data_IF_483408975548
#
_entry.id   IF_483408975548
#
_cell.length_a   1.000
_cell.length_b   1.000
_cell.length_c   1.000
_cell.angle_alpha   90.00
_cell.angle_beta   90.00
_cell.angle_gamma   90.00
#
_symmetry.space_group_name_H-M   'P 1'
#
loop_
_entity.id
_entity.type
_entity.pdbx_description
1 polymer ?
#
# COMPACT_ATOMS: atom_id res chain seq x y z
N UNK A 1 -11.93 25.63 -20.03
CA UNK A 1 -10.48 25.16 -19.63
C UNK A 1 -10.66 24.90 -18.11
N UNK A 2 -10.59 23.03 -17.78
CA UNK A 2 -11.04 22.51 -16.61
C UNK A 2 -10.22 23.00 -15.56
N UNK A 3 -10.97 22.88 -14.16
CA UNK A 3 -9.99 23.47 -13.45
C UNK A 3 -8.37 22.94 -12.76
N UNK A 4 -7.94 22.13 -12.91
CA UNK A 4 -6.87 21.39 -12.45
C UNK A 4 -5.58 21.92 -13.40
N UNK A 5 -5.97 21.73 -14.50
CA UNK A 5 -5.61 22.73 -15.85
C UNK A 5 -5.18 24.30 -15.59
N UNK A 6 -6.22 24.68 -15.63
CA UNK A 6 -6.15 26.46 -14.60
C UNK A 6 -5.15 26.60 -13.38
N UNK A 7 -5.14 25.97 -12.27
CA UNK A 7 -4.23 25.69 -11.48
C UNK A 7 -2.68 25.68 -12.10
N UNK A 8 -2.58 24.70 -12.79
CA UNK A 8 -1.22 24.09 -13.93
C UNK A 8 -0.51 25.64 -14.03
N UNK A 9 -1.05 26.19 -15.40
CA UNK A 9 -0.97 27.51 -15.51
C UNK A 9 -0.17 28.42 -14.43
N UNK A 10 -1.43 28.71 -13.30
CA UNK A 10 -1.10 29.87 -12.78
C UNK A 10 0.41 29.50 -11.71
N UNK A 11 0.26 28.04 -11.35
CA UNK A 11 1.89 27.78 -10.71
C UNK A 11 2.97 27.75 -11.66
N UNK A 12 2.63 27.65 -13.03
CA UNK A 12 4.08 27.82 -13.85
C UNK A 12 3.96 29.48 -14.16
N UNK A 13 3.01 30.62 -14.12
CA UNK A 13 3.12 31.70 -14.17
C UNK A 13 4.08 32.41 -12.62
N UNK A 14 3.67 31.67 -11.93
CA UNK A 14 4.45 32.06 -10.30
C UNK A 14 6.11 31.70 -10.36
N UNK A 15 6.04 30.66 -10.60
CA UNK A 15 7.58 29.87 -11.08
C UNK A 15 7.85 29.22 -10.14
N UNK A 16 6.47 28.10 -9.60
CA UNK A 16 6.56 27.16 -8.74
C UNK A 16 6.70 25.57 -9.73
N UNK A 17 7.73 25.63 -10.48
CA UNK A 17 7.58 24.40 -11.48
C UNK A 17 7.90 23.13 -11.11
N UNK A 18 8.42 23.06 -9.62
CA UNK A 18 7.99 21.35 -9.30
C UNK A 18 6.49 21.08 -8.62
N UNK A 19 5.90 21.99 -8.37
CA UNK A 19 4.34 21.70 -8.01
C UNK A 19 3.48 21.99 -9.36
N UNK A 20 4.27 22.56 -10.14
CA UNK A 20 3.35 22.41 -11.37
C UNK A 20 3.48 20.93 -12.20
N UNK A 21 4.67 20.52 -12.49
CA UNK A 21 5.12 19.39 -12.69
C UNK A 21 4.54 18.33 -12.07
N UNK A 22 4.58 18.16 -10.56
CA UNK A 22 3.81 17.31 -9.60
C UNK A 22 2.06 17.32 -10.20
N UNK A 23 1.45 18.32 -9.73
CA UNK A 23 -0.16 18.20 -10.66
C UNK A 23 -0.19 17.88 -11.13
N UNK A 24 0.57 18.08 -12.76
CA UNK A 24 0.20 17.57 -13.97
C UNK A 24 0.06 16.02 -13.94
N UNK A 25 1.13 15.39 -13.56
CA UNK A 25 1.59 14.12 -13.46
C UNK A 25 0.35 13.50 -12.53
N UNK A 26 -0.12 13.96 -11.22
CA UNK A 26 -1.30 13.55 -10.55
C UNK A 26 -2.83 13.81 -11.76
N UNK A 27 -2.62 14.74 -12.29
CA UNK A 27 -3.58 14.61 -13.60
C UNK A 27 -3.50 14.13 -14.45
N UNK A 28 -2.58 13.57 -15.10
CA UNK A 28 -2.61 12.91 -16.50
C UNK A 28 -2.43 11.25 -15.70
N UNK A 29 -2.03 11.09 -14.50
CA UNK A 29 -2.66 9.76 -13.83
C UNK A 29 -3.95 9.53 -13.45
N UNK A 30 -5.09 10.49 -12.94
CA UNK A 30 -5.90 10.18 -12.95
C UNK A 30 -6.75 9.83 -14.34
N UNK A 31 -6.66 10.50 -15.22
CA UNK A 31 -6.58 10.23 -17.04
C UNK A 31 -6.92 9.07 -17.05
N UNK A 32 -5.36 8.33 -16.79
CA UNK A 32 -4.56 7.17 -17.40
C UNK A 32 -5.42 5.96 -16.69
N UNK A 33 -6.12 6.36 -15.49
CA UNK A 33 -6.84 4.95 -14.96
C UNK A 33 -7.98 5.18 -15.07
N UNK A 34 -8.66 6.18 -15.25
CA UNK A 34 -10.05 6.27 -16.12
C UNK A 34 -10.15 5.51 -16.84
N UNK A 35 -8.41 5.75 -18.01
CA UNK A 35 -8.70 5.08 -19.66
C UNK A 35 -8.43 3.18 -19.47
N UNK A 36 -7.44 3.13 -18.37
CA UNK A 36 -7.52 1.85 -18.53
C UNK A 36 -8.25 0.74 -17.88
N UNK A 37 -9.62 1.28 -16.63
CA UNK A 37 -11.21 0.90 -16.43
C UNK A 37 -11.85 1.16 -17.00
N UNK A 38 -12.62 1.65 -18.12
CA UNK A 38 -13.72 1.99 -18.56
C UNK A 38 -14.90 1.43 -18.24
N UNK A 39 -14.73 -0.09 -17.86
CA UNK A 39 -15.86 -0.57 -17.28
C UNK A 39 -16.96 -0.52 -15.82
N UNK A 40 -15.45 0.67 -14.99
CA UNK A 40 -16.23 1.13 -13.76
C UNK A 40 -17.26 2.34 -14.28
N UNK A 41 -18.41 1.86 -14.13
CA UNK A 41 -19.79 2.87 -14.71
C UNK A 41 -20.05 4.08 -13.58
N UNK A 42 -18.96 3.95 -12.28
CA UNK A 42 -19.41 4.92 -11.24
C UNK A 42 -18.57 5.79 -11.76
N UNK A 43 -16.96 5.63 -12.48
CA UNK A 43 -15.94 6.78 -12.75
C UNK A 43 -16.43 7.09 -14.04
N UNK A 44 -17.16 7.94 -14.31
CA UNK A 44 -16.96 8.83 -15.69
C UNK A 44 -16.67 9.88 -16.34
N UNK A 45 -16.11 10.49 -15.59
CA UNK A 45 -14.83 11.42 -16.01
C UNK A 45 -13.18 11.67 -14.72
N UNK A 46 -12.52 11.68 -15.33
CA UNK A 46 -10.95 11.78 -13.81
C UNK A 46 -11.78 13.02 -13.44
N UNK A 47 -11.93 12.17 -11.79
CA UNK A 47 -11.99 12.83 -10.65
C UNK A 47 -11.68 13.64 -10.28
N UNK A 48 -10.19 14.23 -10.23
CA UNK A 48 -9.29 15.26 -9.69
C UNK A 48 -9.46 16.21 -10.20
N UNK A 49 -9.78 15.95 -11.64
CA UNK A 49 -9.55 17.57 -12.45
C UNK A 49 -11.37 18.14 -12.21
N UNK A 50 -12.25 17.69 -11.75
CA UNK A 50 -13.42 17.94 -11.07
C UNK A 50 -13.52 18.33 -9.99
N UNK A 51 -13.05 17.98 -9.20
CA UNK A 51 -13.03 18.21 -7.76
C UNK A 51 -11.89 19.48 -7.31
N UNK A 52 -12.52 20.24 -7.48
CA UNK A 52 -11.86 22.01 -7.27
C UNK A 52 -11.17 21.72 -5.94
N UNK A 53 -12.16 21.54 -4.68
CA UNK A 53 -11.93 21.51 -3.33
C UNK A 53 -10.47 20.38 -2.99
N UNK A 54 -10.46 19.01 -3.54
CA UNK A 54 -9.28 18.37 -3.78
C UNK A 54 -7.94 19.07 -4.16
N UNK A 55 -8.10 19.76 -5.15
CA UNK A 55 -7.14 20.36 -5.89
C UNK A 55 -6.66 21.75 -5.35
N UNK A 56 -7.21 22.07 -4.92
CA UNK A 56 -6.95 23.09 -3.90
C UNK A 56 -6.08 22.63 -3.01
N UNK A 57 -6.42 21.69 -2.02
CA UNK A 57 -5.69 21.18 -0.80
C UNK A 57 -4.54 20.40 -1.50
N UNK A 58 -4.69 20.04 -2.63
CA UNK A 58 -3.36 19.31 -3.04
C UNK A 58 -2.41 20.15 -3.08
N UNK A 59 -2.73 21.39 -3.93
CA UNK A 59 -1.56 22.57 -4.35
C UNK A 59 -0.96 22.90 -2.96
N UNK A 60 -1.70 23.75 -2.31
CA UNK A 60 -1.53 23.53 -0.49
C UNK A 60 -0.63 22.91 -0.06
N UNK A 61 -1.19 21.59 0.07
CA UNK A 61 0.06 20.46 1.18
C UNK A 61 1.42 20.22 -0.33
N UNK A 62 1.58 20.43 -1.54
CA UNK A 62 2.37 20.03 -2.60
C UNK A 62 3.28 21.29 -1.86
N UNK A 63 2.69 22.79 -2.27
CA UNK A 63 3.35 23.92 -2.10
C UNK A 63 4.26 23.83 -0.78
N UNK A 64 3.22 23.17 0.12
CA UNK A 64 4.04 23.55 1.61
C UNK A 64 5.23 22.47 1.75
N UNK A 65 4.73 21.33 1.26
CA UNK A 65 6.25 19.83 0.74
C UNK A 65 7.39 20.38 -0.21
N UNK A 66 6.95 21.66 -0.98
CA UNK A 66 8.31 22.81 -1.72
C UNK A 66 9.04 23.37 -1.31
N UNK A 67 8.23 24.05 -0.20
CA UNK A 67 8.83 25.35 0.14
C UNK A 67 8.96 25.23 1.80
N UNK A 68 9.45 24.11 2.32
CA UNK A 68 9.81 24.04 3.42
C UNK A 68 10.97 23.05 3.39
N UNK A 69 12.08 23.49 4.23
CA UNK A 69 13.69 22.40 4.13
C UNK A 69 14.10 22.35 5.86
N UNK A 70 12.90 22.89 6.35
CA UNK A 70 13.55 22.74 7.73
C UNK A 70 13.74 21.09 8.74
N UNK A 71 12.76 20.56 7.89
CA UNK A 71 12.71 19.39 8.67
C UNK A 71 12.13 18.42 7.92
N UNK A 72 12.67 17.26 7.16
CA UNK A 72 11.95 15.24 6.24
C UNK A 72 10.46 15.68 7.44
N UNK A 73 10.62 15.79 8.65
CA UNK A 73 9.44 15.96 8.91
C UNK A 73 8.26 17.00 9.06
N UNK A 74 8.71 18.30 9.16
CA UNK A 74 7.85 19.34 9.16
C UNK A 74 7.69 18.75 7.45
N UNK A 75 8.50 19.09 6.45
CA UNK A 75 8.27 19.06 4.63
C UNK A 75 6.65 18.29 4.68
N UNK A 76 7.28 17.20 5.27
CA UNK A 76 6.24 15.75 4.96
C UNK A 76 4.95 15.62 5.59
N UNK A 77 4.69 15.99 6.69
CA UNK A 77 3.36 16.37 7.46
C UNK A 77 2.42 16.85 6.66
N UNK A 78 2.65 18.13 5.37
CA UNK A 78 1.09 18.09 4.96
C UNK A 78 0.86 17.25 3.64
N UNK A 79 1.49 16.20 3.59
CA UNK A 79 1.05 15.27 2.51
C UNK A 79 0.25 14.19 3.33
N UNK A 80 0.71 13.88 4.43
CA UNK A 80 0.52 12.88 5.40
C UNK A 80 -0.90 13.16 5.70
N UNK A 81 -1.23 14.51 6.12
CA UNK A 81 -2.30 15.06 6.45
C UNK A 81 -3.21 15.41 5.59
N UNK A 82 -3.13 15.29 4.39
CA UNK A 82 -3.96 15.39 3.05
C UNK A 82 -4.18 13.70 2.84
N UNK A 83 -3.04 13.01 3.06
CA UNK A 83 -3.62 11.28 2.64
C UNK A 83 -5.11 10.99 3.61
N UNK A 84 -4.75 11.48 4.83
CA UNK A 84 -5.66 11.01 6.02
C UNK A 84 -6.80 11.77 5.61
N UNK A 85 -6.81 13.30 5.39
CA UNK A 85 -8.37 13.90 5.06
C UNK A 85 -9.19 13.12 4.06
N UNK A 86 -7.98 12.43 2.90
CA UNK A 86 -8.76 11.82 2.03
C UNK A 86 -9.10 10.07 2.04
N UNK A 87 -8.70 9.40 3.34
CA UNK A 87 -8.94 8.25 3.79
C UNK A 87 -10.32 8.19 4.54
N UNK A 88 -10.37 9.30 5.48
CA UNK A 88 -11.34 9.65 6.02
C UNK A 88 -12.51 10.17 5.66
N UNK A 89 -12.93 11.36 4.66
CA UNK A 89 -13.70 11.65 4.32
C UNK A 89 -14.07 12.06 2.87
N UNK A 90 -13.09 10.79 2.23
CA UNK A 90 -13.71 11.28 0.55
C UNK A 90 -14.04 9.73 0.15
N UNK A 91 -14.50 9.86 -1.29
CA UNK A 91 -15.12 8.21 -1.57
C UNK A 91 -13.64 7.36 -2.05
N UNK A 92 -13.65 6.31 -2.18
CA UNK A 92 -13.19 5.46 -2.53
C UNK A 92 -12.43 5.19 -4.02
N UNK A 93 -12.73 6.28 -4.79
CA UNK A 93 -12.37 7.18 -6.10
C UNK A 93 -11.01 7.65 -5.66
N UNK A 94 -10.96 8.35 -4.67
CA UNK A 94 -9.81 9.26 -4.12
C UNK A 94 -8.61 8.23 -3.85
N UNK A 95 -8.66 6.97 -3.31
CA UNK A 95 -7.68 6.14 -2.92
C UNK A 95 -6.04 6.38 -3.46
N UNK A 96 -6.23 6.44 -4.52
CA UNK A 96 -5.02 6.60 -5.43
C UNK A 96 -4.09 7.22 -5.36
N UNK A 97 -4.75 9.10 -4.48
CA UNK A 97 -3.92 10.01 -4.61
C UNK A 97 -3.40 9.99 -2.96
N UNK A 98 -4.28 9.06 -2.52
CA UNK A 98 -3.63 9.02 -0.78
C UNK A 98 -2.35 8.47 -0.61
N UNK A 99 -2.45 7.05 -1.72
CA UNK A 99 -1.34 6.49 -2.25
C UNK A 99 -0.04 6.96 -2.46
N UNK A 100 -0.31 7.69 -3.76
CA UNK A 100 0.78 8.61 -3.95
C UNK A 100 1.53 9.64 -2.96
N UNK A 101 0.57 10.47 -2.14
CA UNK A 101 1.45 10.98 -1.10
C UNK A 101 1.54 10.28 -0.19
N UNK A 102 1.58 9.28 0.47
CA UNK A 102 2.37 8.34 1.32
C UNK A 102 3.67 7.89 0.95
N UNK A 103 3.38 7.58 -0.80
CA UNK A 103 4.91 7.44 -1.06
C UNK A 103 6.01 8.55 -1.30
N UNK A 104 5.27 9.50 -1.71
CA UNK A 104 6.23 10.65 -1.63
C UNK A 104 6.59 10.91 -0.34
N UNK A 105 5.86 11.04 0.61
CA UNK A 105 6.74 11.24 2.19
C UNK A 105 7.65 10.56 2.32
N UNK A 106 7.56 9.09 2.50
CA UNK A 106 8.29 7.76 2.49
C UNK A 106 9.55 8.07 1.57
N UNK A 107 9.46 8.66 0.57
CA UNK A 107 10.40 8.60 -0.24
C UNK A 107 10.95 10.24 -0.30
N UNK A 108 10.73 10.64 0.46
CA UNK A 108 10.98 11.88 1.29
C UNK A 108 12.15 11.95 2.35
N UNK A 109 11.11 11.16 3.31
CA UNK A 109 11.93 10.62 4.43
C UNK A 109 13.37 9.47 4.02
N UNK A 110 12.76 8.70 3.55
CA UNK A 110 14.71 7.80 2.84
C UNK A 110 15.37 8.67 2.05
N UNK A 111 14.92 8.95 1.61
CA UNK A 111 15.70 9.73 0.36
C UNK A 111 16.76 11.36 0.63
N UNK A 112 16.91 11.84 2.07
CA UNK A 112 17.43 12.92 2.57
C UNK A 112 18.99 11.94 2.90
N UNK A 113 19.88 12.45 2.32
CA UNK A 113 21.41 11.68 2.38
C UNK A 113 22.24 12.61 3.46
N UNK A 114 21.62 14.05 3.69
CA UNK A 114 22.37 14.94 4.19
C UNK A 114 22.17 15.18 5.91
N UNK A 115 20.55 14.75 6.34
CA UNK A 115 20.16 14.74 7.43
C UNK A 115 19.96 13.37 7.94
N UNK A 116 20.36 13.09 8.92
CA UNK A 116 20.02 11.77 9.53
C UNK A 116 18.48 11.42 9.57
N UNK A 117 18.05 10.05 8.89
CA UNK A 117 16.62 10.21 8.68
C UNK A 117 16.39 10.25 10.61
N UNK A 118 15.25 10.25 10.97
CA UNK A 118 14.41 10.35 11.91
C UNK A 118 13.95 9.06 11.76
N UNK A 119 14.52 8.23 12.69
CA UNK A 119 14.24 6.90 12.47
C UNK A 119 12.98 6.80 13.03
N UNK A 120 12.30 6.96 13.88
CA UNK A 120 11.24 6.90 15.18
C UNK A 120 9.79 7.58 13.69
N UNK A 121 10.64 8.55 13.19
CA UNK A 121 9.56 9.15 12.29
C UNK A 121 9.23 8.20 10.80
N UNK A 122 9.99 7.67 9.90
CA UNK A 122 10.13 6.93 9.45
C UNK A 122 9.45 5.57 9.90
N UNK A 123 9.89 5.17 10.80
CA UNK A 123 9.04 3.66 11.18
C UNK A 123 7.40 3.41 11.22
N UNK A 124 6.95 5.08 12.11
CA UNK A 124 5.82 5.30 11.80
C UNK A 124 5.17 5.72 10.57
N UNK A 125 5.94 6.41 9.68
CA UNK A 125 5.34 6.82 8.52
C UNK A 125 4.96 5.37 8.04
N UNK A 126 6.17 4.38 7.85
CA UNK A 126 6.04 3.01 7.61
C UNK A 126 4.52 2.15 8.02
N UNK A 127 4.34 2.56 9.40
CA UNK A 127 3.20 1.99 9.78
C UNK A 127 1.68 2.36 9.88
N UNK A 128 1.50 3.65 9.39
CA UNK A 128 1.20 4.46 8.99
C UNK A 128 0.56 4.29 7.21
N UNK A 129 1.47 4.05 6.42
CA UNK A 129 1.24 3.69 5.49
C UNK A 129 0.82 1.94 5.09
N UNK A 130 1.41 1.56 5.81
CA UNK A 130 0.96 0.27 5.69
C UNK A 130 -0.36 -0.45 6.39
N UNK A 131 -0.51 0.68 7.04
CA UNK A 131 -2.09 0.41 7.88
C UNK A 131 -2.88 1.33 6.35
N UNK A 132 -2.86 2.10 5.81
CA UNK A 132 -3.43 2.46 4.95
C UNK A 132 -3.67 1.72 3.35
N UNK A 133 -2.58 1.09 3.32
CA UNK A 133 -2.72 -0.04 2.31
C UNK A 133 -3.36 -1.55 2.88
N UNK A 134 -3.66 -1.85 4.26
CA UNK A 134 -4.13 -2.85 4.51
C UNK A 134 -5.53 -2.43 4.68
N UNK A 135 -5.97 -1.19 5.77
CA UNK A 135 -7.34 -0.45 5.73
C UNK A 135 -8.28 -1.25 4.69
N UNK A 136 -9.32 -1.98 5.04
CA UNK A 136 -10.50 -2.82 4.38
C UNK A 136 -11.67 -1.54 5.31
N UNK A 137 -11.89 -0.41 4.03
CA UNK A 137 -12.97 0.48 4.06
C UNK A 137 -14.11 -0.81 4.24
N UNK A 138 -14.70 -1.37 4.92
CA UNK A 138 -15.97 -1.45 4.80
C UNK A 138 -17.16 -0.35 4.72
N UNK A 139 -17.61 -0.14 3.16
CA UNK A 139 -17.86 0.93 2.41
C UNK A 139 -19.52 0.56 3.41
N UNK A 140 -19.77 1.86 4.26
CA UNK A 140 -20.73 2.00 5.08
C UNK A 140 -21.95 1.88 4.29
N UNK A 141 -22.70 0.93 3.66
CA UNK A 141 -23.67 -0.16 3.36
C UNK A 141 -24.88 -0.16 4.31
N UNK A 142 -25.79 0.91 4.83
CA UNK A 142 -25.98 1.43 5.68
C UNK A 142 -26.81 -0.41 6.12
N UNK A 143 -26.50 -0.62 7.61
CA UNK A 143 -26.90 -1.29 8.43
C UNK A 143 -28.31 -2.06 8.28
N UNK A 144 -28.71 -3.09 7.34
CA UNK A 144 -29.64 -3.90 6.69
C UNK A 144 -29.29 -5.53 7.76
N UNK A 145 -29.76 -5.29 8.67
CA UNK A 145 -30.07 -6.50 9.76
C UNK A 145 -29.76 -7.72 8.96
N UNK A 146 -27.96 -7.74 8.80
CA UNK A 146 -27.58 -9.15 8.71
C UNK A 146 -27.37 -10.19 9.99
N UNK A 147 -28.27 -10.96 9.81
CA UNK A 147 -28.46 -12.10 10.89
C UNK A 147 -27.03 -12.63 11.09
N UNK A 148 -27.21 -13.45 12.29
CA UNK A 148 -26.02 -14.02 12.76
C UNK A 148 -25.15 -14.94 12.75
N UNK A 149 -25.28 -15.35 11.49
CA UNK A 149 -25.17 -16.73 11.17
C UNK A 149 -24.68 -16.82 9.26
N UNK A 150 -23.26 -16.14 8.98
CA UNK A 150 -22.55 -16.50 7.75
C UNK A 150 -20.66 -15.61 8.25
N UNK A 151 -20.37 -16.05 9.25
CA UNK A 151 -19.27 -15.68 9.26
C UNK A 151 -18.24 -16.04 8.77
N UNK A 152 -18.04 -16.98 8.01
CA UNK A 152 -17.37 -16.70 6.75
C UNK A 152 -17.25 -16.93 4.92
N UNK A 153 -18.47 -16.82 4.49
CA UNK A 153 -18.74 -16.91 3.14
C UNK A 153 -19.54 -15.51 2.07
N UNK A 154 -19.03 -14.11 3.39
CA UNK A 154 -19.11 -13.49 2.48
C UNK A 154 -18.04 -12.24 2.21
N UNK A 155 -17.01 -12.97 1.29
CA UNK A 155 -15.82 -12.74 0.76
C UNK A 155 -16.49 -11.96 -0.78
N UNK A 156 -17.05 -10.50 -1.06
CA UNK A 156 -16.63 -9.27 -2.07
C UNK A 156 -17.39 -8.50 -1.46
N UNK A 157 -16.23 -7.24 -1.79
CA UNK A 157 -16.14 -6.12 -1.93
C UNK A 157 -15.49 -6.04 -0.66
N UNK A 158 -14.21 -5.17 -0.40
CA UNK A 158 -13.27 -4.77 -0.74
C UNK A 158 -12.23 -5.78 -0.94
N UNK A 159 -11.32 -5.59 -2.00
CA UNK A 159 -9.56 -6.60 -2.29
C UNK A 159 -9.06 -5.62 -1.68
N UNK A 160 -7.93 -6.04 -0.51
CA UNK A 160 -6.60 -5.18 -0.22
C UNK A 160 -5.84 -5.12 -1.52
N UNK A 161 -5.54 -3.61 -1.87
CA UNK A 161 -4.80 -3.46 -3.43
C UNK A 161 -3.82 -4.25 -3.07
N UNK A 162 -2.62 -3.67 -2.28
CA UNK A 162 -1.23 -4.77 -1.94
C UNK A 162 -0.98 -5.61 -0.93
N UNK A 163 -1.86 -6.45 -0.59
CA UNK A 163 -1.15 -7.14 0.86
C UNK A 163 0.39 -7.32 1.13
N UNK A 164 1.02 -7.21 0.13
CA UNK A 164 2.22 -7.84 -0.19
C UNK A 164 3.15 -6.45 0.60
N UNK A 165 2.63 -5.49 -0.01
CA UNK A 165 3.36 -3.80 0.18
C UNK A 165 3.21 -3.75 1.22
N UNK A 166 1.79 -3.75 1.93
CA UNK A 166 1.27 -3.60 3.57
C UNK A 166 2.29 -4.46 4.28
N UNK A 167 2.91 -6.03 4.03
CA UNK A 167 3.13 -6.70 4.21
C UNK A 167 5.00 -6.20 4.92
N UNK A 168 5.48 -6.00 4.02
CA UNK A 168 6.87 -5.05 3.84
C UNK A 168 6.74 -3.65 4.75
N UNK A 169 5.86 -3.14 4.60
CA UNK A 169 6.01 -2.07 5.31
C UNK A 169 5.63 -1.71 6.61
N UNK A 170 5.15 -2.85 7.18
CA UNK A 170 4.41 -3.33 8.71
C UNK A 170 5.72 -4.44 9.17
N UNK A 171 6.30 -5.26 8.63
CA UNK A 171 7.51 -5.54 8.55
C UNK A 171 8.74 -5.44 9.31
N UNK A 172 8.60 -3.94 8.41
CA UNK A 172 10.19 -3.49 8.53
C UNK A 172 9.83 -2.06 9.53
N UNK A 173 8.46 -1.09 9.64
CA UNK A 173 7.83 -0.59 11.21
C UNK A 173 8.01 -1.65 12.59
N UNK A 174 7.87 -2.91 12.49
CA UNK A 174 8.04 -3.70 13.23
C UNK A 174 9.45 -3.68 13.79
N UNK A 175 10.03 -4.25 12.73
CA UNK A 175 11.64 -4.32 12.96
C UNK A 175 12.18 -2.96 13.91
N UNK A 176 12.18 -1.50 13.34
CA UNK A 176 12.81 -0.54 13.44
C UNK A 176 12.08 0.04 14.97
N UNK A 177 11.19 -0.89 15.32
CA UNK A 177 10.38 -0.25 16.56
C UNK A 177 10.68 -1.14 17.47
N UNK A 178 11.10 -2.30 17.49
CA UNK A 178 11.91 -3.52 17.94
C UNK A 178 12.58 -2.68 19.38
N UNK A 179 12.30 -2.90 20.83
CA UNK A 179 13.18 -2.38 21.91
C UNK A 179 12.99 -1.02 21.84
N UNK A 180 11.98 -0.39 21.10
CA UNK A 180 11.92 1.19 21.15
C UNK A 180 10.47 1.56 22.13
N UNK A 181 10.68 2.63 22.85
CA UNK A 181 9.86 3.10 23.88
C UNK A 181 8.80 4.22 22.95
N UNK A 182 8.53 4.13 21.37
CA UNK A 182 8.56 4.81 20.20
C UNK A 182 6.84 4.61 20.77
N UNK A 183 5.88 5.88 20.73
CA UNK A 183 4.31 5.68 21.03
C UNK A 183 3.82 6.33 19.43
N UNK A 184 2.79 5.82 19.18
CA UNK A 184 1.80 6.38 18.17
C UNK A 184 1.53 7.72 18.77
N UNK A 185 1.45 8.42 17.62
CA UNK A 185 1.33 10.13 17.74
C UNK A 185 -0.51 9.78 18.28
N UNK A 186 -0.58 10.76 19.19
CA UNK A 186 -2.21 10.61 20.20
C UNK A 186 -2.26 11.16 21.47
N UNK A 187 -2.12 11.90 21.25
CA UNK A 187 -1.91 12.52 22.70
C UNK A 187 -3.24 12.96 23.89
N UNK A 188 -4.03 12.84 23.15
CA UNK A 188 -5.59 12.89 23.71
C UNK A 188 -6.94 11.91 23.78
N UNK A 189 -6.39 10.64 23.29
CA UNK A 189 -7.05 9.50 23.84
C UNK A 189 -6.61 8.70 25.01
N UNK A 190 -7.44 8.74 26.57
CA UNK A 190 -6.98 8.40 27.47
C UNK A 190 -7.20 6.75 27.85
N UNK A 191 -6.69 5.88 26.69
CA UNK A 191 -6.14 4.32 26.34
C UNK A 191 -4.68 4.51 26.85
N UNK A 192 -4.44 3.34 26.91
CA UNK A 192 -2.32 3.45 27.09
C UNK A 192 -2.25 3.67 25.90
N UNK A 193 -0.93 4.46 25.69
CA UNK A 193 -0.33 5.01 24.71
C UNK A 193 0.45 3.29 23.95
N UNK A 194 -0.27 2.85 23.29
CA UNK A 194 0.31 1.87 22.65
C UNK A 194 1.62 2.28 22.20
N UNK A 195 2.57 1.05 22.74
CA UNK A 195 3.96 1.13 21.86
C UNK A 195 3.58 1.04 19.92
N UNK A 196 4.14 1.68 19.23
CA UNK A 196 4.59 1.40 17.40
C UNK A 196 4.81 0.45 17.52
N UNK A 197 5.92 -0.68 18.42
CA UNK A 197 5.50 -2.01 18.22
C UNK A 197 4.92 -3.02 18.34
N UNK A 198 3.75 -2.94 19.34
CA UNK A 198 2.55 -3.66 19.71
C UNK A 198 1.84 -3.18 18.46
N UNK A 199 1.47 -2.45 17.75
CA UNK A 199 0.77 -1.60 16.95
C UNK A 199 0.92 -2.31 15.50
N UNK A 200 2.57 -2.15 15.11
CA UNK A 200 3.04 -3.08 13.95
C UNK A 200 2.95 -4.39 14.16
N UNK A 201 3.24 -4.90 14.89
CA UNK A 201 2.76 -6.43 15.26
C UNK A 201 1.42 -6.95 15.44
N UNK A 202 0.53 -6.17 15.40
CA UNK A 202 -1.29 -6.10 15.50
C UNK A 202 -1.38 -6.36 13.82
N UNK A 203 -0.86 -4.99 13.16
CA UNK A 203 -0.85 -4.80 12.03
C UNK A 203 -0.23 -5.59 10.94
N UNK A 204 0.66 -6.65 11.33
CA UNK A 204 1.14 -7.69 10.37
C UNK A 204 0.76 -8.83 10.67
N UNK A 205 -0.05 -9.12 11.89
CA UNK A 205 -0.75 -10.53 11.93
C UNK A 205 -2.05 -10.24 11.16
N UNK A 206 -2.33 -9.00 10.95
CA UNK A 206 -3.93 -9.18 10.31
C UNK A 206 -3.41 -9.01 8.48
N UNK A 207 -2.24 -8.55 8.49
CA UNK A 207 -1.82 -9.03 7.27
C UNK A 207 -1.64 -9.99 6.50
N UNK A 208 -0.80 -10.51 8.19
CA UNK A 208 -0.36 -12.18 7.44
C UNK A 208 -1.62 -13.22 6.88
N UNK A 209 -2.14 -12.82 8.01
CA UNK A 209 -3.74 -13.14 7.41
C UNK A 209 -4.57 -13.20 6.21
N UNK A 210 -4.28 -11.98 5.90
CA UNK A 210 -4.94 -11.87 4.59
C UNK A 210 -3.94 -12.12 3.25
N UNK A 211 -3.04 -12.31 3.54
CA UNK A 211 -2.43 -12.57 2.61
C UNK A 211 -2.54 -14.33 2.48
N UNK A 212 -2.79 -15.10 3.67
CA UNK A 212 -2.93 -16.82 3.78
C UNK A 212 -4.39 -16.72 2.89
N UNK A 213 -5.46 -15.86 3.22
CA UNK A 213 -6.77 -15.98 2.89
C UNK A 213 -6.30 -15.59 1.19
N UNK A 214 -5.68 -14.66 0.58
CA UNK A 214 -5.82 -14.45 -0.73
C UNK A 214 -4.90 -15.25 -1.48
N UNK A 215 -3.93 -16.43 -0.88
CA UNK A 215 -2.64 -17.37 -1.66
C UNK A 215 -3.57 -18.46 -1.98
N UNK A 216 -3.19 -19.33 -3.09
CA UNK A 216 -3.37 -20.69 -3.87
C UNK A 216 -2.58 -21.50 -3.26
N UNK A 217 -0.97 -20.70 -2.91
CA UNK A 217 -0.77 -22.14 -2.23
C UNK A 217 -0.81 -22.36 -1.37
N UNK A 218 -1.20 -23.70 -0.73
CA UNK A 218 -1.30 -23.90 0.79
C UNK A 218 -0.33 -23.70 1.43
N UNK A 219 0.95 -24.44 0.74
CA UNK A 219 2.37 -23.92 2.06
C UNK A 219 2.71 -22.65 2.46
N UNK A 220 2.62 -22.09 1.30
CA UNK A 220 2.79 -20.28 2.09
C UNK A 220 1.42 -20.02 2.63
N UNK A 221 0.54 -20.16 2.61
CA UNK A 221 -0.78 -19.40 3.73
C UNK A 221 -0.65 -20.61 4.70
N UNK A 222 -0.09 -21.60 5.01
CA UNK A 222 0.09 -22.00 6.67
C UNK A 222 1.41 -21.39 6.98
N UNK A 223 2.61 -21.28 6.32
CA UNK A 223 3.35 -20.38 6.46
C UNK A 223 3.44 -18.93 6.55
N UNK A 224 2.41 -18.10 6.41
CA UNK A 224 2.44 -16.65 6.95
C UNK A 224 1.12 -17.03 7.71
N UNK A 225 0.29 -17.89 8.22
CA UNK A 225 -0.74 -18.73 9.29
C UNK A 225 0.41 -18.56 10.66
N UNK A 226 1.72 -19.07 10.50
CA UNK A 226 2.67 -19.67 11.46
C UNK A 226 2.74 -18.27 11.86
N UNK A 227 3.79 -17.57 11.17
CA UNK A 227 4.08 -16.35 11.08
C UNK A 227 3.75 -15.49 11.96
N UNK A 228 2.40 -15.19 11.73
CA UNK A 228 0.83 -14.18 12.49
C UNK A 228 0.53 -15.02 13.63
N UNK A 229 0.80 -16.24 13.70
CA UNK A 229 0.53 -16.71 15.25
C UNK A 229 1.95 -16.09 15.90
N UNK A 230 3.30 -16.24 15.63
CA UNK A 230 4.47 -16.16 16.23
C UNK A 230 4.37 -14.52 16.62
N UNK A 231 3.89 -13.12 15.72
CA UNK A 231 3.57 -12.15 15.93
C UNK A 231 2.58 -11.80 17.22
N UNK A 232 1.54 -12.86 17.13
CA UNK A 232 0.79 -12.42 17.86
C UNK A 232 1.12 -13.06 19.57
N UNK A 233 1.80 -13.92 19.33
CA UNK A 233 2.59 -13.99 20.79
C UNK A 233 3.64 -13.05 21.43
N UNK A 234 4.03 -12.15 20.52
CA UNK A 234 4.72 -10.90 20.98
C UNK A 234 4.43 -9.67 21.00
N UNK A 235 3.06 -9.83 20.84
CA UNK A 235 2.29 -8.64 21.08
C UNK A 235 0.90 -9.19 22.30
N UNK A 236 1.23 -9.98 22.91
CA UNK A 236 0.72 -10.27 24.15
C UNK A 236 -0.64 -10.54 24.26
N UNK A 237 -1.34 -10.71 22.95
CA UNK A 237 -2.67 -10.57 23.26
C UNK A 237 -3.44 -12.07 22.61
N UNK A 238 -3.74 -12.58 23.58
CA UNK A 238 -5.20 -14.01 23.93
C UNK A 238 -5.85 -13.77 23.03
N UNK A 239 -6.55 -12.80 22.53
CA UNK A 239 -7.71 -12.82 21.36
C UNK A 239 -6.79 -13.04 19.88
N UNK A 240 -5.71 -12.37 19.88
CA UNK A 240 -5.21 -12.56 18.57
C UNK A 240 -4.52 -14.08 18.10
N UNK A 241 -4.09 -15.04 19.03
CA UNK A 241 -3.74 -15.97 19.44
C UNK A 241 -4.70 -16.89 18.91
N UNK A 242 -5.74 -17.01 19.47
CA UNK A 242 -7.24 -17.56 19.30
C UNK A 242 -7.57 -17.14 18.16
N UNK A 243 -7.54 -16.37 17.23
CA UNK A 243 -8.13 -15.85 15.91
C UNK A 243 -6.84 -16.28 15.00
N UNK A 244 -5.69 -16.39 15.38
CA UNK A 244 -4.23 -16.82 14.47
C UNK A 244 -4.57 -18.61 14.30
N UNK A 245 -5.22 -18.93 15.60
CA UNK A 245 -4.84 -20.27 15.77
C UNK A 245 -6.29 -20.97 14.82
N UNK A 246 -7.73 -20.37 14.93
CA UNK A 246 -8.71 -20.54 13.96
C UNK A 246 -8.09 -20.81 12.86
N UNK A 247 -7.54 -19.52 12.15
CA UNK A 247 -7.57 -19.42 10.54
C UNK A 247 -6.39 -20.22 10.51
N UNK A 248 -5.44 -21.14 11.17
CA UNK A 248 -4.61 -21.96 11.07
C UNK A 248 -5.30 -23.66 10.50
N UNK A 249 -6.40 -23.43 11.54
CA UNK A 249 -7.26 -24.64 11.74
C UNK A 249 -7.44 -24.74 9.99
N UNK A 250 -8.04 -23.70 9.98
CA UNK A 250 -8.93 -23.41 8.57
C UNK A 250 -7.85 -24.10 7.47
N UNK A 251 -7.44 -23.02 7.43
CA UNK A 251 -6.14 -23.31 6.48
C UNK A 251 -5.52 -25.24 5.92
N UNK A 252 -5.54 -25.35 7.41
CA UNK A 252 -5.26 -27.60 7.37
C UNK A 252 -6.29 -28.21 7.44
N UNK A 253 -7.71 -27.38 7.74
CA UNK A 253 -8.77 -28.65 6.76
C UNK A 253 -9.07 -27.82 5.60
N UNK A 254 -8.30 -26.82 5.28
CA UNK A 254 -9.05 -26.22 3.36
C UNK A 254 -7.82 -27.18 2.69
N UNK A 255 -6.55 -27.52 3.20
CA UNK A 255 -5.73 -28.12 2.34
C UNK A 255 -5.91 -29.65 2.17
N UNK A 256 -6.37 -30.53 3.62
CA UNK A 256 -6.62 -31.51 3.41
C UNK A 256 -7.94 -31.84 2.89
N UNK A 257 -9.14 -31.18 2.70
CA UNK A 257 -10.00 -31.06 1.73
C UNK A 257 -9.38 -30.89 0.18
N UNK A 258 -8.50 -30.16 -0.28
CA UNK A 258 -8.09 -30.50 -1.58
C UNK A 258 -7.54 -31.57 -1.49
N UNK A 259 -6.61 -31.98 -0.59
CA UNK A 259 -5.70 -33.20 -1.05
C UNK A 259 -6.61 -34.79 -1.13
N UNK A 260 -7.79 -34.33 -0.58
CA UNK A 260 -8.86 -35.57 -0.51
C UNK A 260 -9.11 -35.70 -1.93
N UNK A 261 -9.54 -34.42 -2.71
CA UNK A 261 -10.35 -34.42 -3.85
C UNK A 261 -9.06 -34.37 -4.74
N UNK A 262 -8.17 -34.61 -5.03
CA UNK A 262 -7.11 -34.49 -5.79
C UNK A 262 -7.39 -36.38 -5.70
N UNK A 263 -7.00 -36.97 -5.01
CA UNK A 263 -6.68 -38.42 -4.72
C UNK A 263 -8.13 -39.20 -5.32
N UNK A 264 -9.22 -38.28 -4.98
CA UNK A 264 -10.27 -38.97 -5.52
C UNK A 264 -10.42 -38.98 -7.38
N UNK A 265 -10.37 -37.70 -7.53
CA UNK A 265 -9.90 -37.80 -9.07
C UNK A 265 -8.77 -38.09 -9.86
N UNK A 266 -7.71 -38.90 -9.22
CA UNK A 266 -6.70 -39.68 -9.53
C UNK A 266 -6.76 -41.02 -9.60
N UNK A 267 -7.64 -41.55 -8.87
CA UNK A 267 -8.20 -42.82 -8.67
C UNK A 267 -9.65 -43.09 -9.53
N UNK A 268 -10.51 -42.31 -9.76
CA UNK A 268 -11.47 -42.16 -11.25
C UNK A 268 -10.79 -42.07 -12.18
N UNK A 269 -9.98 -41.15 -12.38
CA UNK A 269 -9.07 -40.92 -13.85
C UNK A 269 -8.55 -42.40 -14.60
N UNK A 270 -7.84 -43.18 -13.49
CA UNK A 270 -7.79 -44.70 -13.29
C UNK A 270 -8.21 -45.46 -13.86
N UNK A 271 -9.57 -45.58 -13.28
CA UNK A 271 -10.83 -46.14 -13.44
C UNK A 271 -11.26 -46.66 -14.49
N UNK A 272 -11.00 -44.95 -15.02
CA UNK A 272 -11.30 -44.82 -16.70
C UNK A 272 -10.46 -44.91 -17.81
N UNK A 273 -9.18 -45.76 -17.11
CA UNK A 273 -8.30 -46.02 -18.41
C UNK A 273 -8.23 -47.10 -18.42
N UNK A 274 -8.76 -48.42 -17.77
CA UNK A 274 -8.59 -49.66 -18.40
C UNK A 274 -10.08 -50.36 -19.10
N UNK A 275 -10.91 -49.21 -19.34
CA UNK A 275 -12.35 -49.90 -19.81
C UNK A 275 -11.63 -49.03 -21.95
N UNK A 276 -10.88 -48.27 -21.85
CA UNK A 276 -10.39 -47.42 -23.07
C UNK A 276 -9.45 -48.28 -24.11
N UNK A 277 -8.41 -49.07 -23.71
CA UNK A 277 -7.20 -49.65 -24.02
C UNK A 277 -7.78 -50.81 -25.36
N UNK A 278 -9.15 -50.79 -25.85
CA UNK A 278 -9.43 -51.29 -27.11
C UNK A 278 -9.63 -50.74 -28.10
N UNK A 279 -9.04 -50.23 -29.22
CA UNK A 279 -8.74 -49.60 -30.47
C UNK A 279 -8.29 -48.60 -30.43
N UNK A 280 -7.13 -47.97 -31.30
CA UNK A 280 -7.11 -47.22 -32.36
C UNK A 280 -5.64 -46.73 -31.83
N UNK A 281 -5.05 -46.43 -33.19
CA UNK A 281 -3.54 -46.00 -33.32
C UNK A 281 -3.18 -44.82 -33.01
N UNK A 282 -1.93 -44.46 -32.74
CA UNK A 282 -1.70 -43.50 -32.35
C UNK A 282 -1.03 -42.61 -33.27
N UNK A 283 -2.04 -41.52 -33.41
CA UNK A 283 -1.45 -39.99 -34.43
C UNK A 283 -1.17 -38.83 -34.04
N UNK A 284 0.35 -39.22 -33.76
CA UNK A 284 1.23 -37.31 -33.70
C UNK A 284 0.64 -36.26 -33.57
N UNK A 285 0.23 -35.30 -32.53
CA UNK A 285 -0.27 -34.20 -32.45
C UNK A 285 1.05 -33.18 -31.81
N UNK A 286 1.64 -33.05 -32.25
CA UNK A 286 2.91 -31.77 -32.10
C UNK A 286 1.76 -30.70 -31.15
N UNK A 287 1.95 -30.70 -29.78
CA UNK A 287 1.42 -29.23 -29.02
C UNK A 287 2.78 -28.84 -28.93
N UNK A 288 2.79 -27.28 -29.49
CA UNK A 288 2.90 -26.09 -29.42
C UNK A 288 3.60 -25.87 -27.58
N UNK A 289 4.75 -25.78 -27.35
CA UNK A 289 4.72 -25.16 -25.80
C UNK A 289 3.91 -23.35 -25.83
N UNK A 290 3.07 -23.05 -25.30
CA UNK A 290 3.03 -21.53 -24.91
C UNK A 290 3.58 -21.69 -23.63
N UNK A 291 4.57 -20.89 -23.65
CA UNK A 291 5.43 -19.98 -22.50
C UNK A 291 4.42 -19.29 -21.99
N UNK A 292 4.21 -19.92 -20.53
CA UNK A 292 3.58 -18.91 -19.50
C UNK A 292 4.73 -17.19 -19.59
N UNK A 293 4.12 -16.36 -19.29
CA UNK A 293 4.93 -14.99 -18.91
C UNK A 293 5.22 -15.06 -17.31
N UNK A 294 6.90 -15.10 -17.37
CA UNK A 294 7.30 -14.72 -16.04
C UNK A 294 6.67 -14.31 -15.64
N UNK A 295 6.52 -13.99 -14.11
CA UNK A 295 6.36 -12.80 -13.13
C UNK A 295 7.50 -12.10 -13.23
N UNK A 296 7.04 -10.76 -13.28
CA UNK A 296 8.16 -10.17 -12.41
C UNK A 296 8.11 -9.81 -11.05
N UNK A 297 9.09 -9.78 -10.51
CA UNK A 297 8.98 -9.69 -8.67
C UNK A 297 8.44 -7.99 -8.59
N UNK A 298 7.88 -8.81 -6.91
CA UNK A 298 7.63 -7.39 -6.36
C UNK A 298 7.92 -6.59 -5.56
N UNK A 299 8.70 -5.36 -6.56
CA UNK A 299 9.57 -4.65 -5.72
C UNK A 299 8.53 -3.22 -6.58
N UNK A 300 7.88 -2.49 -6.29
CA UNK A 300 7.75 -1.59 -6.85
C UNK A 300 8.17 -0.65 -6.38
N UNK A 301 9.10 -0.16 -7.28
CA UNK A 301 9.94 1.30 -7.43
C UNK A 301 8.37 2.16 -7.35
N UNK A 302 8.73 3.33 -7.55
CA UNK A 302 7.27 4.16 -7.84
C UNK A 302 7.33 4.14 -9.59
N UNK A 303 6.31 4.42 -10.22
CA UNK A 303 6.54 4.26 -11.14
C UNK A 303 7.11 5.53 -11.94
N UNK A 304 8.36 4.98 -13.14
CA UNK A 304 9.38 5.76 -13.40
C UNK A 304 9.27 7.40 -13.26
N UNK A 305 7.80 7.43 -14.57
CA UNK A 305 7.71 8.51 -14.36
C UNK A 305 7.45 9.67 -13.26
N UNK A 306 7.13 8.73 -12.19
CA UNK A 306 6.88 9.76 -10.85
C UNK A 306 8.28 10.10 -10.48
N UNK A 307 9.56 9.21 -10.56
CA UNK A 307 11.03 8.95 -10.00
C UNK A 307 11.26 10.52 -10.52
N UNK A 308 11.33 10.54 -11.69
CA UNK A 308 12.14 11.74 -12.74
C UNK A 308 11.86 12.94 -12.12
N UNK A 309 10.63 13.65 -11.66
CA UNK A 309 10.17 14.76 -10.99
C UNK A 309 10.93 14.64 -9.13
N UNK A 310 10.32 13.99 -8.50
CA UNK A 310 11.13 13.71 -7.27
C UNK A 310 12.74 13.96 -7.85
N UNK A 311 13.50 13.39 -8.42
CA UNK A 311 14.86 13.34 -8.54
C UNK A 311 15.27 14.61 -9.15
N UNK A 312 14.65 15.25 -10.25
CA UNK A 312 14.98 16.92 -10.17
C UNK A 312 14.78 17.80 -9.29
N UNK A 313 13.92 17.31 -8.52
CA UNK A 313 13.36 18.46 -7.15
C UNK A 313 14.97 18.20 -6.14
N UNK A 314 15.48 17.09 -6.54
CA UNK A 314 16.51 16.85 -5.39
C UNK A 314 17.19 17.37 -6.25
N UNK A 315 17.87 17.21 -7.09
CA UNK A 315 18.62 17.97 -8.10
C UNK A 315 19.28 19.32 -8.08
N UNK A 316 17.47 19.97 -8.01
CA UNK A 316 17.86 21.65 -8.65
C UNK A 316 17.80 22.05 -6.61
N UNK A 317 17.49 21.18 -5.53
CA UNK A 317 18.23 21.29 -3.81
C UNK A 317 19.45 21.12 -4.25
N UNK A 318 20.31 20.69 -4.72
CA UNK A 318 21.79 20.41 -4.93
C UNK A 318 22.53 21.65 -5.35
N UNK A 319 21.72 22.13 -6.19
CA UNK A 319 22.22 23.37 -7.19
C UNK A 319 22.22 24.65 -6.33
N UNK A 320 21.08 24.77 -5.67
CA UNK A 320 20.84 25.90 -4.61
C UNK A 320 21.77 25.83 -3.64
N UNK A 321 21.69 25.05 -3.21
CA UNK A 321 22.85 24.59 -2.04
C UNK A 321 24.47 25.33 -2.28
N UNK A 322 24.74 24.11 -3.41
CA UNK A 322 26.04 24.78 -3.57
C UNK A 322 26.35 25.67 -4.07
N UNK A 323 25.78 27.32 -4.91
CA UNK A 323 25.86 27.87 -5.06
C UNK A 323 25.70 29.49 -3.39
N UNK A 324 25.72 29.18 -2.52
CA UNK A 324 25.61 29.42 -1.55
C UNK A 324 27.47 30.13 -1.45
N UNK A 325 27.93 31.69 -1.55
CA UNK A 325 29.07 31.65 -1.08
C UNK A 325 29.70 31.21 0.67
N UNK A 326 30.55 30.55 0.61
CA UNK A 326 31.72 30.30 1.29
C UNK A 326 31.50 31.77 2.60
N UNK A 327 30.70 31.36 3.85
CA UNK A 327 30.83 32.68 4.27
C UNK A 327 32.08 32.45 5.26
N UNK A 328 33.25 33.32 4.55
CA UNK A 328 35.08 33.47 5.21
C UNK A 328 34.32 33.95 6.25
N UNK A 329 34.60 33.42 7.36
CA UNK A 329 34.87 33.54 9.13
C UNK A 329 36.26 34.76 8.55
N UNK A 330 36.25 35.90 8.41
CA UNK A 330 37.23 36.78 8.46
C UNK A 330 36.76 37.48 9.89
N UNK A 331 37.36 36.68 11.20
CA UNK A 331 37.41 38.02 12.26
C UNK A 331 38.58 37.72 12.35
N UNK A 332 39.58 39.21 12.19
CA UNK A 332 40.30 39.21 13.01
C UNK A 332 40.11 40.53 13.89
N UNK A 333 39.90 40.45 14.76
CA UNK A 333 40.10 41.43 16.14
C UNK A 333 40.65 40.72 16.81
#
# INVERSE_FOLDING_TARGET
>A
MPYGQAIVLELLEQRAYDVAEFLTLMLNHDIELRNAEPQLREWTEPCLIVNKELIDRLRQAVLAYFSDFDSVKTTTMPLIALARAIEEDMSDQYWWIADVLYQCALSAALGQHDLEPDDEFVARLRYTYARFLHYKRESKKKKKKQSHYNFCLLKHRYTVKNPRAALEHARIAKMDSCNKSWTLYGANSGFERDSLFKESVLLLHHVLLEVADQECDPAYAVKSCEAAIKNAHNGASSLYIKQATICVLLCIIYIRACSVQRVSRVRGALSSGEEAAGRGSPRRRRRKLQRHPRHTRPGQELPEHLQVPLQRARESRAHLQGSLPSRDDNNDI
#
